data_IF_225615126580
#
_entry.id   IF_225615126580
#
_cell.length_a   1.000
_cell.length_b   1.000
_cell.length_c   1.000
_cell.angle_alpha   90.00
_cell.angle_beta   90.00
_cell.angle_gamma   90.00
#
_symmetry.space_group_name_H-M   'P 1'
#
loop_
_entity.id
_entity.type
_entity.pdbx_description
1 polymer ?
#
# COMPACT_ATOMS: atom_id res chain seq x y z
N UNK A 1 -4.30 -12.84 -20.26
CA UNK A 1 -6.10 -12.21 -20.44
C UNK A 1 -6.35 -10.84 -18.86
N UNK A 2 -5.53 -10.73 -17.98
CA UNK A 2 -6.15 -9.68 -16.87
C UNK A 2 -5.99 -8.89 -17.76
N UNK A 3 -5.31 -8.29 -18.11
CA UNK A 3 -5.30 -6.97 -18.78
C UNK A 3 -6.59 -6.20 -19.76
N UNK A 4 -6.55 -7.18 -20.28
CA UNK A 4 -8.23 -6.63 -21.15
C UNK A 4 -9.64 -6.78 -19.78
N UNK A 5 -9.43 -8.05 -18.66
CA UNK A 5 -10.64 -7.76 -17.88
C UNK A 5 -10.05 -6.11 -17.08
N UNK A 6 -9.66 -5.65 -16.96
CA UNK A 6 -8.62 -4.33 -16.13
C UNK A 6 -9.53 -3.33 -16.93
N UNK A 7 -9.11 -3.64 -18.57
CA UNK A 7 -9.57 -2.28 -19.20
C UNK A 7 -10.97 -2.05 -18.91
N UNK A 8 -11.79 -3.18 -19.42
CA UNK A 8 -13.03 -3.52 -19.90
C UNK A 8 -14.13 -3.73 -18.31
N UNK A 9 -13.36 -3.27 -16.82
CA UNK A 9 -14.29 -3.47 -15.60
C UNK A 9 -14.65 -1.99 -15.65
N UNK A 10 -15.95 -1.88 -14.85
CA UNK A 10 -15.84 -0.66 -14.36
C UNK A 10 -14.46 -0.60 -13.26
N UNK A 11 -15.16 0.81 -12.30
CA UNK A 11 -14.15 1.10 -11.36
C UNK A 11 -14.02 -0.09 -9.95
N UNK A 12 -14.93 -0.72 -9.64
CA UNK A 12 -14.72 -1.38 -8.19
C UNK A 12 -14.39 -3.03 -9.02
N UNK A 13 -14.42 -3.21 -9.88
CA UNK A 13 -14.15 -4.69 -11.12
C UNK A 13 -12.10 -4.54 -10.66
N UNK A 14 -11.87 -3.52 -11.56
CA UNK A 14 -10.68 -2.97 -11.52
C UNK A 14 -10.00 -2.61 -10.15
N UNK A 15 -10.62 -2.23 -9.09
CA UNK A 15 -9.99 -1.77 -7.41
C UNK A 15 -9.77 -3.30 -7.07
N UNK A 16 -10.75 -4.22 -7.45
CA UNK A 16 -10.21 -6.08 -7.04
C UNK A 16 -9.34 -6.80 -7.71
N UNK A 17 -9.55 -6.20 -8.67
CA UNK A 17 -7.87 -7.00 -9.65
C UNK A 17 -6.85 -6.85 -8.75
N UNK A 18 -6.64 -5.27 -8.76
CA UNK A 18 -5.53 -4.68 -7.90
C UNK A 18 -5.06 -4.99 -6.95
N UNK A 19 -6.36 -5.31 -5.70
CA UNK A 19 -6.21 -5.69 -4.31
C UNK A 19 -6.20 -7.19 -4.46
N UNK A 20 -6.30 -8.14 -5.29
CA UNK A 20 -6.23 -9.86 -4.98
C UNK A 20 -4.53 -9.66 -5.44
N UNK A 21 -3.74 -8.51 -6.08
CA UNK A 21 -2.46 -8.74 -6.88
C UNK A 21 -1.74 -8.24 -5.59
N UNK A 22 -2.16 -7.30 -5.14
CA UNK A 22 -1.49 -6.33 -3.80
C UNK A 22 -1.14 -6.84 -2.83
N UNK A 23 -2.10 -7.35 -2.24
CA UNK A 23 -2.58 -8.24 -0.79
C UNK A 23 -1.70 -9.60 -0.44
N UNK A 24 -0.71 -9.75 -1.04
CA UNK A 24 0.09 -10.88 -1.16
C UNK A 24 1.28 -10.53 -1.73
N UNK A 25 1.71 -9.39 -2.23
CA UNK A 25 2.97 -8.59 -2.69
C UNK A 25 3.74 -8.08 -1.87
N UNK A 26 5.04 -8.40 -1.73
CA UNK A 26 5.79 -7.18 -1.22
C UNK A 26 6.04 -5.94 -1.10
N UNK A 27 6.29 -4.93 -0.48
CA UNK A 27 6.15 -4.76 0.74
C UNK A 27 4.57 -4.74 1.05
N UNK A 28 3.98 -4.63 0.46
CA UNK A 28 2.38 -4.37 0.48
C UNK A 28 2.05 -5.40 2.00
N UNK A 29 1.71 -6.38 1.45
CA UNK A 29 1.55 -8.09 2.58
C UNK A 29 2.12 -7.38 4.21
N UNK A 30 3.57 -7.17 3.86
CA UNK A 30 4.30 -6.68 5.21
C UNK A 30 3.77 -5.40 5.81
N UNK A 31 3.34 -4.40 5.32
CA UNK A 31 2.72 -2.85 5.44
C UNK A 31 1.19 -3.60 5.97
N UNK A 32 0.70 -4.21 5.35
CA UNK A 32 -0.85 -4.76 5.81
C UNK A 32 -0.73 -5.02 7.15
N UNK A 33 0.18 -6.44 7.47
CA UNK A 33 0.33 -7.01 8.65
C UNK A 33 0.38 -5.81 9.95
N UNK A 34 1.13 -5.01 9.32
CA UNK A 34 2.48 -3.89 10.62
C UNK A 34 1.34 -3.22 11.02
N UNK A 35 0.11 -2.66 9.74
CA UNK A 35 -0.74 -1.38 10.02
C UNK A 35 -2.07 -2.65 11.20
N UNK A 36 -2.30 -3.66 10.94
CA UNK A 36 -3.07 -4.49 11.95
C UNK A 36 -2.20 -4.89 12.78
N UNK A 37 -1.38 -5.08 13.30
CA UNK A 37 -0.94 -5.51 14.55
C UNK A 37 -0.42 -4.42 15.30
N UNK A 38 -0.09 -2.62 14.56
CA UNK A 38 0.09 -1.78 15.37
C UNK A 38 -1.23 -0.66 15.55
N UNK A 39 -2.36 -1.08 14.86
CA UNK A 39 -3.29 -0.04 14.73
C UNK A 39 -2.89 1.16 14.02
N UNK A 40 -2.15 1.61 13.77
CA UNK A 40 -1.09 2.83 12.99
C UNK A 40 -0.16 2.54 12.65
N UNK A 41 0.41 3.08 11.48
CA UNK A 41 1.83 2.89 10.70
C UNK A 41 2.18 4.45 10.54
N UNK A 42 3.25 5.12 11.17
CA UNK A 42 3.76 6.13 10.77
C UNK A 42 4.42 6.45 9.53
N UNK A 43 4.37 7.03 8.50
CA UNK A 43 5.04 7.08 7.51
C UNK A 43 6.68 7.21 7.50
N UNK A 44 7.19 7.95 8.61
CA UNK A 44 8.66 7.57 9.17
C UNK A 44 9.08 5.90 9.69
N UNK A 45 8.07 5.71 10.37
CA UNK A 45 7.83 4.45 10.45
C UNK A 45 7.80 3.04 9.06
N UNK A 46 6.69 3.66 8.48
CA UNK A 46 7.13 3.14 6.81
C UNK A 46 8.62 3.32 6.05
N UNK A 47 8.84 4.52 6.28
CA UNK A 47 10.07 5.00 5.68
C UNK A 47 11.63 3.98 5.94
N UNK A 48 11.73 3.65 7.56
CA UNK A 48 12.31 2.83 8.15
C UNK A 48 12.06 1.34 8.04
N UNK A 49 11.11 1.28 8.08
CA UNK A 49 10.48 -0.56 6.86
C UNK A 49 11.30 -0.43 6.06
N UNK A 50 10.95 -0.02 4.85
CA UNK A 50 11.05 0.26 3.51
C UNK A 50 13.16 -0.16 3.51
N UNK A 51 14.05 1.18 3.74
CA UNK A 51 15.08 1.16 3.89
C UNK A 51 15.74 -0.04 4.79
N UNK A 52 15.24 -0.75 5.96
CA UNK A 52 16.02 -1.92 6.43
C UNK A 52 15.50 -3.15 5.41
N UNK A 53 14.71 -3.20 5.08
CA UNK A 53 14.46 -4.20 3.67
C UNK A 53 14.68 -4.42 2.13
N UNK A 54 14.35 -3.03 1.86
CA UNK A 54 15.40 -3.05 0.46
C UNK A 54 16.98 -2.36 0.72
N UNK A 55 17.50 -1.69 1.36
CA UNK A 55 18.51 -0.89 1.49
C UNK A 55 18.54 0.37 1.37
N UNK A 56 19.46 1.16 0.92
CA UNK A 56 19.04 3.19 0.73
C UNK A 56 18.60 2.93 -0.46
N UNK A 57 17.92 3.27 -1.03
CA UNK A 57 16.86 3.72 -2.15
C UNK A 57 17.42 5.54 -2.30
N UNK A 58 17.47 5.50 -3.47
CA UNK A 58 18.24 7.11 -4.04
C UNK A 58 16.57 8.27 -3.73
N UNK A 59 15.37 7.01 -3.87
CA UNK A 59 14.28 7.88 -4.11
C UNK A 59 12.93 7.59 -3.01
N UNK A 60 13.35 7.45 -1.74
CA UNK A 60 12.65 6.73 -0.71
C UNK A 60 11.14 7.10 -0.71
N UNK A 61 11.36 9.20 -0.84
CA UNK A 61 9.82 9.63 -0.68
C UNK A 61 9.18 9.71 -1.71
N UNK A 62 9.40 9.26 -3.02
CA UNK A 62 8.53 8.97 -4.48
C UNK A 62 8.50 7.05 -3.72
N UNK A 63 9.10 6.20 -3.27
CA UNK A 63 8.46 5.07 -2.92
C UNK A 63 7.84 4.95 -2.21
N UNK A 64 7.44 5.82 -1.23
CA UNK A 64 6.37 5.79 0.17
C UNK A 64 5.38 6.28 -0.78
N UNK A 65 5.56 7.57 -1.28
CA UNK A 65 3.80 7.81 -2.10
C UNK A 65 3.25 6.72 -2.91
N UNK A 66 4.13 6.28 -3.53
CA UNK A 66 3.91 5.37 -4.72
C UNK A 66 2.79 3.91 -4.15
N UNK A 67 3.48 3.37 -2.86
CA UNK A 67 3.07 2.23 -1.49
C UNK A 67 1.56 2.96 -1.06
N UNK A 68 1.80 4.34 -0.43
CA UNK A 68 0.51 4.82 -0.02
C UNK A 68 -0.79 4.66 -1.03
N UNK A 69 -0.45 5.18 -2.42
CA UNK A 69 -1.57 5.82 -3.14
C UNK A 69 -1.43 4.46 -3.54
N UNK A 70 -1.14 3.37 -4.05
CA UNK A 70 -1.74 1.75 -4.85
C UNK A 70 -2.16 1.13 -3.64
N UNK A 71 -1.68 1.35 -2.00
CA UNK A 71 -2.55 0.13 -1.15
C UNK A 71 -4.14 1.19 -0.88
N UNK A 72 -3.92 2.25 -0.38
CA UNK A 72 -4.99 3.10 -0.65
C UNK A 72 -5.98 2.90 -1.53
N UNK A 73 -5.26 3.11 -2.77
CA UNK A 73 -6.52 2.84 -4.12
C UNK A 73 -6.93 1.40 -4.39
N UNK A 74 -6.42 0.38 -4.08
CA UNK A 74 -6.59 -0.98 -4.02
C UNK A 74 -7.30 -1.21 -2.74
N UNK A 75 -7.04 -0.37 -1.41
CA UNK A 75 -8.20 -0.42 -0.52
C UNK A 75 -7.45 -1.45 0.53
N UNK A 76 -6.17 -1.46 0.68
CA UNK A 76 -4.89 -2.76 2.09
C UNK A 76 -5.75 -2.07 3.07
N UNK A 77 -5.81 -0.86 3.19
CA UNK A 77 -5.25 0.08 4.43
C UNK A 77 -5.89 2.01 4.21
N UNK A 78 -6.40 2.51 5.26
CA UNK A 78 -6.54 3.91 5.17
C UNK A 78 -5.21 4.78 5.07
N UNK A 79 -5.21 5.87 4.61
CA UNK A 79 -4.22 6.91 4.69
C UNK A 79 -4.62 8.55 5.49
N UNK A 80 -4.43 8.75 6.85
CA UNK A 80 -4.90 10.01 7.57
C UNK A 80 -3.51 10.80 7.22
N UNK A 81 -3.95 11.83 6.18
CA UNK A 81 -3.12 12.91 5.44
C UNK A 81 -3.08 14.27 6.81
N UNK A 82 -3.38 14.36 8.30
CA UNK A 82 -3.07 14.99 9.08
C UNK A 82 -2.17 14.47 9.78
N UNK A 83 -2.20 13.24 10.18
CA UNK A 83 -1.56 12.43 11.58
C UNK A 83 -0.35 11.61 10.72
N UNK A 84 -0.23 11.83 8.96
CA UNK A 84 0.47 11.38 8.18
C UNK A 84 1.20 9.86 8.39
N UNK A 85 -0.38 8.87 8.64
CA UNK A 85 -0.62 7.99 9.00
C UNK A 85 -1.28 6.53 8.25
N UNK A 86 -1.14 5.59 8.46
CA UNK A 86 -1.52 4.16 7.78
C UNK A 86 -2.22 3.62 8.61
N UNK A 87 -3.39 3.67 8.36
CA UNK A 87 -4.83 2.84 9.83
C UNK A 87 -4.94 1.79 9.19
N UNK A 88 -5.64 0.37 9.97
CA UNK A 88 -6.38 -0.51 9.47
C UNK A 88 -7.69 -0.02 8.65
N UNK A 89 -8.26 -0.91 7.54
CA UNK A 89 -9.37 -0.95 6.46
C UNK A 89 -10.16 -1.81 8.07
N UNK A 90 -11.46 -0.98 8.11
CA UNK A 90 -12.61 -1.30 8.50
C UNK A 90 -12.90 -2.84 8.23
#
# INVERSE_FOLDING_TARGET
DLGKKALNGKIPERKKIVHDRLVSLEPFADVVRMVHEKKQLSRFELARFLSSKFGYTTDLPTIINVLISWGVFAGLFRYDGQSESLLPRE
#
